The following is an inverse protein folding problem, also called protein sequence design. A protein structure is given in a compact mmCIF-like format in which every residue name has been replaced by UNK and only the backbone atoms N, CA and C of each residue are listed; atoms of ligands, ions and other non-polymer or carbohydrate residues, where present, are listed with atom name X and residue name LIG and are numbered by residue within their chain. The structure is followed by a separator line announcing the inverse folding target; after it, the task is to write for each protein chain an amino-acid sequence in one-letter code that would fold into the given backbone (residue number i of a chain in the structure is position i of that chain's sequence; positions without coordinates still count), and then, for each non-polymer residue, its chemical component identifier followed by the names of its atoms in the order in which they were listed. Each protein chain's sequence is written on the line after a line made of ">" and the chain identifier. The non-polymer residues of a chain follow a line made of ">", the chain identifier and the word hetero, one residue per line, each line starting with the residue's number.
data_IF_656760926108
#
_entry.id   IF_656760926108
#
_cell.length_a   1.000
_cell.length_b   1.000
_cell.length_c   1.000
_cell.angle_alpha   90.00
_cell.angle_beta   90.00
_cell.angle_gamma   90.00
#
_symmetry.space_group_name_H-M   'P 1'
#
loop_
_entity.id
_entity.type
_entity.pdbx_description
1 polymer ?
#
# COMPACT_ATOMS: atom_id res chain seq x y z
N UNK A 1 -13.99 29.21 -23.76
CA UNK A 1 -13.00 27.84 -24.00
C UNK A 1 -13.51 27.53 -22.40
N UNK A 2 -14.31 25.38 -22.73
CA UNK A 2 -14.33 24.86 -21.17
C UNK A 2 -13.32 24.86 -20.71
N UNK A 3 -12.68 25.59 -19.43
CA UNK A 3 -11.53 24.94 -18.75
C UNK A 3 -11.89 24.05 -18.41
N UNK A 4 -10.03 22.74 -18.05
CA UNK A 4 -10.49 21.99 -17.65
C UNK A 4 -10.78 21.94 -16.15
N UNK A 5 -12.03 21.24 -16.04
CA UNK A 5 -12.46 20.97 -14.90
C UNK A 5 -11.64 20.65 -13.20
N UNK A 6 -11.71 21.32 -12.48
CA UNK A 6 -10.66 21.69 -11.46
C UNK A 6 -11.56 19.84 -10.61
N UNK A 7 -10.34 19.35 -10.17
CA UNK A 7 -10.71 17.81 -9.22
C UNK A 7 -11.71 18.22 -8.55
N UNK A 8 -11.40 19.16 -7.93
CA UNK A 8 -12.53 19.35 -6.61
C UNK A 8 -14.07 19.45 -6.99
N UNK A 9 -14.20 20.38 -8.31
CA UNK A 9 -15.37 20.26 -8.65
C UNK A 9 -15.80 19.32 -9.73
N UNK A 10 -15.29 18.32 -10.12
CA UNK A 10 -15.36 16.90 -10.64
C UNK A 10 -15.66 16.16 -9.07
N UNK A 11 -15.31 16.20 -8.35
CA UNK A 11 -15.71 15.31 -6.94
C UNK A 11 -17.21 15.64 -6.40
N UNK A 12 -17.51 17.21 -6.38
CA UNK A 12 -18.86 17.57 -6.57
C UNK A 12 -19.84 16.97 -7.19
N UNK A 13 -19.52 17.21 -8.89
CA UNK A 13 -20.44 16.50 -9.65
C UNK A 13 -20.67 15.00 -9.64
N UNK A 14 -19.63 14.54 -9.09
CA UNK A 14 -19.64 12.47 -8.85
C UNK A 14 -20.40 12.88 -7.51
N UNK A 15 -20.56 13.26 -6.83
CA UNK A 15 -21.13 13.07 -5.24
C UNK A 15 -20.78 12.50 -4.21
N UNK A 16 -19.38 12.40 -4.23
CA UNK A 16 -18.33 12.51 -3.65
C UNK A 16 -17.93 13.21 -2.36
N UNK A 17 -18.13 14.41 -2.83
CA UNK A 17 -17.85 15.60 -1.77
C UNK A 17 -19.20 16.90 -1.66
N UNK A 18 -19.25 17.43 -0.73
CA UNK A 18 -20.47 18.46 -0.84
C UNK A 18 -19.48 19.49 -1.39
N UNK A 19 -20.36 20.97 -1.98
CA UNK A 19 -19.70 22.14 -2.21
C UNK A 19 -19.23 22.63 -0.66
N UNK A 20 -19.70 22.78 0.31
CA UNK A 20 -18.67 22.71 1.66
C UNK A 20 -17.92 22.55 1.99
N UNK A 21 -17.72 20.73 1.68
CA UNK A 21 -16.51 20.04 2.40
C UNK A 21 -15.26 20.92 1.42
N UNK A 22 -15.56 20.81 -0.24
CA UNK A 22 -14.55 21.59 -1.19
C UNK A 22 -14.41 23.26 -0.72
N UNK A 23 -15.43 23.96 -0.13
CA UNK A 23 -14.77 25.21 0.42
C UNK A 23 -13.52 24.92 1.45
N UNK A 24 -14.37 23.81 2.33
CA UNK A 24 -13.39 23.81 3.21
C UNK A 24 -11.95 22.84 3.46
N UNK A 25 -11.50 22.31 2.46
CA UNK A 25 -10.54 21.79 1.61
C UNK A 25 -9.99 23.14 1.01
N UNK A 26 -10.53 23.99 0.24
CA UNK A 26 -10.17 24.73 -0.38
C UNK A 26 -9.35 26.16 0.34
N UNK A 27 -10.00 25.91 1.81
CA UNK A 27 -9.19 26.95 3.08
C UNK A 27 -8.29 26.33 2.98
N UNK A 28 -8.16 25.21 3.77
CA UNK A 28 -7.16 24.46 4.07
C UNK A 28 -6.08 24.18 2.95
N UNK A 29 -5.96 23.68 2.10
CA UNK A 29 -5.14 23.82 0.85
C UNK A 29 -4.54 25.27 0.77
N UNK A 30 -4.75 26.43 1.02
CA UNK A 30 -4.48 27.68 0.95
C UNK A 30 -3.58 28.03 2.23
N UNK A 31 -3.75 27.46 3.26
CA UNK A 31 -2.86 27.61 4.46
C UNK A 31 -1.76 26.38 4.58
N UNK A 32 -2.08 25.41 4.30
CA UNK A 32 -1.19 23.92 4.25
C UNK A 32 -0.24 23.11 3.00
N UNK A 33 -1.20 24.14 1.85
CA UNK A 33 -0.94 23.92 0.61
C UNK A 33 -1.06 22.82 0.07
N UNK A 34 0.06 21.80 -0.48
CA UNK A 34 -0.25 20.55 -1.05
C UNK A 34 -1.64 20.26 -2.15
N UNK A 35 -1.70 18.87 -2.74
CA UNK A 35 -2.74 18.39 -3.69
C UNK A 35 -4.13 18.68 -3.08
N UNK A 36 -4.85 19.11 -3.91
CA UNK A 36 -6.54 18.74 -3.25
C UNK A 36 -7.35 17.66 -3.25
N UNK A 37 -6.66 16.30 -3.25
CA UNK A 37 -6.96 15.00 -3.17
C UNK A 37 -6.84 14.38 -1.86
N UNK A 38 -4.82 14.93 -1.74
CA UNK A 38 -4.48 14.40 -0.31
C UNK A 38 -4.99 15.20 0.75
N UNK A 39 -5.85 16.69 0.83
CA UNK A 39 -6.04 16.99 1.61
C UNK A 39 -7.43 16.98 2.14
N UNK A 40 -8.29 16.46 1.16
CA UNK A 40 -9.76 15.82 1.25
C UNK A 40 -9.39 14.51 1.86
N UNK A 41 -8.45 13.94 1.33
CA UNK A 41 -8.20 12.22 2.07
C UNK A 41 -7.57 12.51 3.50
N UNK A 42 -6.90 13.96 3.84
CA UNK A 42 -6.36 13.88 5.61
C UNK A 42 -7.51 14.98 6.40
N UNK A 43 -8.71 15.41 5.97
CA UNK A 43 -9.64 15.66 6.56
C UNK A 43 -10.59 14.86 6.60
N UNK A 44 -10.72 13.76 6.32
CA UNK A 44 -11.59 12.21 6.32
C UNK A 44 -12.86 12.69 5.26
N UNK A 45 -12.75 13.78 4.64
CA UNK A 45 -13.84 14.12 3.84
C UNK A 45 -14.19 13.06 2.50
N UNK A 46 -12.94 11.78 2.16
CA UNK A 46 -13.37 11.64 1.17
C UNK A 46 -12.31 10.25 1.36
N UNK A 47 -12.34 8.85 1.55
CA UNK A 47 -11.55 7.59 1.56
C UNK A 47 -10.09 7.44 0.68
N UNK A 48 -9.21 7.17 0.59
CA UNK A 48 -8.27 6.96 -0.52
C UNK A 48 -9.02 5.94 -1.00
N UNK A 49 -9.61 4.88 -0.95
CA UNK A 49 -9.84 4.12 -2.13
C UNK A 49 -11.14 4.64 -3.00
N UNK A 50 -11.94 5.20 -2.92
CA UNK A 50 -12.64 6.18 -3.48
C UNK A 50 -12.32 7.15 -4.69
N UNK A 51 -11.08 7.85 -3.27
CA UNK A 51 -10.67 8.91 -4.51
C UNK A 51 -9.70 8.06 -5.48
N UNK A 52 -8.99 6.89 -5.50
CA UNK A 52 -8.07 6.40 -6.18
C UNK A 52 -9.52 5.71 -7.63
N UNK A 53 -10.62 5.00 -7.12
CA UNK A 53 -11.25 4.72 -8.19
C UNK A 53 -11.87 5.78 -9.11
N UNK A 54 -12.37 6.68 -8.28
CA UNK A 54 -12.75 7.96 -9.18
C UNK A 54 -11.40 8.83 -9.88
N UNK A 55 -10.04 8.71 -9.62
CA UNK A 55 -9.24 8.97 -10.77
C UNK A 55 -8.94 7.71 -11.20
N UNK A 56 -8.68 6.88 -11.46
CA UNK A 56 -8.67 5.82 -12.28
C UNK A 56 -10.14 6.16 -13.41
N UNK A 57 -11.22 6.23 -13.28
CA UNK A 57 -12.41 6.45 -14.10
C UNK A 57 -12.16 7.86 -14.77
N UNK A 58 -11.54 8.93 -13.82
CA UNK A 58 -11.80 10.16 -14.97
C UNK A 58 -10.05 10.22 -15.54
N UNK A 59 -9.21 9.49 -15.25
CA UNK A 59 -8.35 9.66 -16.50
C UNK A 59 -7.67 8.38 -17.36
N UNK A 60 -8.71 7.35 -16.83
CA UNK A 60 -8.39 5.89 -17.56
C UNK A 60 -7.54 5.32 -17.57
N UNK A 61 -7.07 5.05 -16.28
CA UNK A 61 -6.21 4.65 -15.91
C UNK A 61 -6.25 3.66 -14.71
N UNK A 62 -5.62 2.22 -15.03
CA UNK A 62 -5.85 1.01 -14.10
C UNK A 62 -5.32 1.25 -12.84
N UNK A 63 -5.84 1.20 -11.44
CA UNK A 63 -5.73 0.69 -10.06
C UNK A 63 -4.19 -0.21 -10.01
N UNK A 64 -3.56 0.20 -9.12
CA UNK A 64 -2.44 -0.64 -8.23
C UNK A 64 -2.11 -0.22 -7.30
N UNK A 65 -2.41 -1.68 -6.62
CA UNK A 65 -2.05 -2.31 -5.18
C UNK A 65 -0.15 -2.06 -5.05
N UNK A 66 0.46 -1.23 -4.27
CA UNK A 66 1.71 -0.89 -4.11
C UNK A 66 2.27 -1.53 -2.93
N UNK A 67 1.49 -1.79 -1.84
CA UNK A 67 1.84 -2.39 -0.43
C UNK A 67 2.65 -4.13 -0.19
N UNK A 68 2.62 -4.68 -1.71
CA UNK A 68 3.83 -5.88 -1.38
C UNK A 68 4.18 -6.46 -2.67
N UNK A 69 4.61 -5.07 -3.22
CA UNK A 69 5.51 -5.42 -4.54
C UNK A 69 6.46 -5.44 -4.76
N UNK A 70 7.13 -6.62 -4.84
CA UNK A 70 8.76 -6.67 -5.37
C UNK A 70 9.29 -6.09 -6.45
N UNK A 71 9.69 -5.10 -6.48
CA UNK A 71 10.57 -4.08 -7.76
C UNK A 71 12.17 -4.47 -8.12
N UNK A 72 12.14 -5.24 -9.04
CA UNK A 72 13.39 -5.56 -9.57
C UNK A 72 14.23 -4.05 -9.35
N UNK A 73 15.69 -4.00 -8.78
CA UNK A 73 16.20 -2.68 -8.21
C UNK A 73 16.70 -2.30 -10.20
N UNK A 74 16.94 -2.84 -10.76
CA UNK A 74 17.13 -2.05 -12.36
C UNK A 74 15.94 -1.44 -12.52
N UNK A 75 14.71 -1.85 -12.06
CA UNK A 75 13.45 -1.02 -12.96
C UNK A 75 13.37 0.70 -11.25
N UNK A 76 13.72 0.49 -10.28
CA UNK A 76 13.95 1.70 -9.40
C UNK A 76 15.28 2.50 -9.42
N UNK A 77 16.31 2.27 -10.35
CA UNK A 77 17.65 2.95 -10.39
C UNK A 77 16.76 3.85 -11.36
N UNK A 78 15.55 3.49 -12.66
CA UNK A 78 15.71 4.40 -13.46
C UNK A 78 15.28 5.84 -13.40
N UNK A 79 14.45 6.10 -11.86
CA UNK A 79 13.67 7.02 -11.13
C UNK A 79 14.45 7.44 -9.99
N UNK A 80 15.59 8.33 -10.07
CA UNK A 80 16.25 8.95 -8.78
C UNK A 80 15.58 8.85 -7.56
N UNK A 81 15.55 8.54 -6.51
CA UNK A 81 14.80 8.39 -4.50
C UNK A 81 14.46 10.04 -4.71
N UNK A 82 15.21 11.02 -5.06
CA UNK A 82 14.74 12.16 -4.64
C UNK A 82 13.05 12.66 -5.37
N UNK A 83 13.47 12.40 -6.79
CA UNK A 83 12.18 12.03 -7.77
C UNK A 83 10.81 11.50 -7.19
N UNK A 84 10.97 10.25 -6.63
CA UNK A 84 10.35 9.76 -6.30
C UNK A 84 9.61 10.19 -5.13
N UNK A 85 10.25 10.46 -4.24
CA UNK A 85 9.53 11.00 -2.84
C UNK A 85 9.20 12.51 -3.14
N UNK A 86 9.54 13.37 -4.17
CA UNK A 86 9.09 14.55 -4.67
C UNK A 86 7.67 14.59 -5.29
N UNK A 87 7.79 13.82 -6.23
CA UNK A 87 6.35 13.55 -7.27
C UNK A 87 5.28 13.04 -6.12
N UNK A 88 5.77 11.73 -5.14
CA UNK A 88 5.08 10.50 -4.65
C UNK A 88 5.20 9.83 -6.11
N UNK A 89 6.17 9.01 -7.12
CA UNK A 89 5.99 8.05 -7.78
C UNK A 89 6.85 7.35 -7.92
N UNK A 90 6.65 5.90 -7.92
CA UNK A 90 7.03 4.53 -8.12
C UNK A 90 7.10 4.06 -9.26
N UNK A 91 8.24 3.90 -9.72
CA UNK A 91 8.34 2.22 -10.82
C UNK A 91 7.89 1.51 -10.53
N UNK A 92 7.12 0.52 -11.41
CA UNK A 92 7.07 -0.82 -10.60
C UNK A 92 7.42 -1.95 -12.09
N UNK A 93 7.18 -2.17 -12.72
CA UNK A 93 7.76 -2.84 -14.13
C UNK A 93 8.17 -2.37 -15.42
N UNK A 94 9.01 -2.40 -16.04
CA UNK A 94 9.29 -2.34 -17.74
C UNK A 94 8.82 -2.86 -18.69
N UNK A 95 7.69 -2.54 -19.80
CA UNK A 95 7.09 -3.20 -20.19
C UNK A 95 7.69 -2.84 -21.92
N UNK A 96 7.05 -3.75 -22.73
CA UNK A 96 7.49 -3.32 -24.27
C UNK A 96 6.67 -2.72 -25.11
N UNK A 97 6.87 -2.41 -26.12
CA UNK A 97 8.39 -2.27 -26.32
C UNK A 97 9.29 -0.96 -25.96
N UNK A 98 9.19 -0.04 -24.98
CA UNK A 98 10.05 1.10 -24.44
C UNK A 98 9.21 2.12 -23.08
N UNK A 99 8.01 1.31 -21.98
CA UNK A 99 7.41 1.64 -21.29
C UNK A 99 7.89 1.62 -19.91
N UNK A 100 7.57 2.30 -19.23
CA UNK A 100 7.96 2.20 -17.80
C UNK A 100 6.32 2.12 -17.19
N UNK A 101 5.64 1.49 -16.66
CA UNK A 101 4.94 1.26 -15.46
C UNK A 101 5.01 2.74 -14.52
N UNK A 102 4.30 3.15 -13.90
CA UNK A 102 4.79 3.78 -12.84
C UNK A 102 2.93 4.06 -12.03
N UNK A 103 3.29 3.82 -10.68
CA UNK A 103 2.53 4.08 -9.88
C UNK A 103 2.90 5.77 -9.21
N UNK A 104 1.38 6.06 -9.41
CA UNK A 104 1.42 7.34 -9.31
C UNK A 104 0.00 8.07 -7.99
N UNK A 105 -0.02 8.50 -7.34
CA UNK A 105 -0.75 9.47 -6.57
C UNK A 105 -1.95 9.78 -6.99
N UNK A 106 -1.36 10.51 -8.29
CA UNK A 106 -2.28 11.44 -9.42
C UNK A 106 -1.58 11.27 -10.92
N UNK A 107 -2.53 10.68 -11.25
CA UNK A 107 -2.16 10.78 -12.94
C UNK A 107 -2.54 11.67 -13.87
N UNK A 108 -3.31 12.23 -13.23
CA UNK A 108 -3.69 13.91 -14.02
C UNK A 108 -2.86 15.07 -13.80
N UNK A 109 -1.33 14.64 -13.32
CA UNK A 109 -0.26 15.64 -12.93
C UNK A 109 1.11 15.51 -13.97
N UNK A 110 0.52 15.98 -15.19
CA UNK A 110 1.34 16.37 -16.82
C UNK A 110 3.05 16.11 -16.40
N UNK A 111 2.96 16.95 -14.86
CA UNK A 111 4.47 17.74 -14.80
C UNK A 111 5.37 16.29 -13.72
N UNK A 112 4.49 15.48 -13.36
CA UNK A 112 5.06 14.52 -13.04
C UNK A 112 5.32 13.57 -13.86
N UNK A 113 4.33 13.33 -15.17
CA UNK A 113 4.55 12.17 -15.78
C UNK A 113 5.72 12.73 -16.85
N UNK A 114 6.15 13.74 -17.56
CA UNK A 114 6.98 14.76 -17.96
C UNK A 114 8.11 14.35 -17.38
N UNK A 115 7.98 14.51 -15.65
CA UNK A 115 9.37 14.46 -15.11
C UNK A 115 9.98 13.54 -14.91
N UNK A 116 9.13 11.96 -14.70
CA UNK A 116 9.55 10.75 -14.59
C UNK A 116 9.78 9.89 -16.33
N UNK A 117 9.10 10.38 -17.10
CA UNK A 117 9.99 10.37 -18.69
C UNK A 117 10.92 10.90 -18.73
N UNK A 118 11.34 12.18 -18.70
CA UNK A 118 12.59 12.50 -18.37
C UNK A 118 13.49 12.09 -18.03
N UNK A 119 13.61 11.68 -16.60
CA UNK A 119 14.67 10.82 -16.04
C UNK A 119 15.06 9.42 -16.31
N UNK A 120 13.69 8.69 -16.85
CA UNK A 120 13.61 7.27 -17.42
C UNK A 120 14.09 7.40 -18.48
N UNK A 121 14.16 8.23 -19.51
CA UNK A 121 14.41 8.27 -21.03
C UNK A 121 13.38 7.22 -21.93
N UNK A 122 12.24 6.23 -20.92
CA UNK A 122 10.85 5.63 -21.57
C UNK A 122 9.82 6.42 -21.64
N UNK A 123 8.86 5.54 -22.13
CA UNK A 123 7.85 5.76 -22.48
C UNK A 123 6.66 5.38 -20.72
N UNK A 124 5.93 6.52 -20.35
CA UNK A 124 5.36 6.57 -19.17
C UNK A 124 3.96 6.14 -19.11
N UNK A 125 3.70 4.68 -18.71
CA UNK A 125 2.40 3.75 -18.31
C UNK A 125 2.08 4.09 -16.69
N UNK A 126 1.30 5.40 -16.49
CA UNK A 126 1.02 6.13 -14.78
C UNK A 126 -0.10 4.21 -15.06
N UNK A 127 -0.09 4.19 -13.58
CA UNK A 127 -1.17 3.63 -12.72
C UNK A 127 -1.42 4.37 -11.50
N UNK A 128 -2.73 4.42 -11.20
CA UNK A 128 -2.67 4.65 -9.62
C UNK A 128 -3.18 4.49 -8.46
N UNK A 129 -2.44 4.44 -7.47
CA UNK A 129 -2.42 4.08 -6.29
C UNK A 129 -2.39 4.81 -5.32
N UNK A 130 -2.46 4.54 -3.98
CA UNK A 130 -3.38 5.30 -2.65
C UNK A 130 -2.08 6.11 -2.60
N UNK A 131 -2.07 7.34 -2.14
CA UNK A 131 -0.84 8.30 -1.80
C UNK A 131 -0.13 7.68 -0.26
N UNK A 132 -0.56 7.24 0.61
CA UNK A 132 -0.22 6.82 2.04
C UNK A 132 0.82 5.56 1.38
N UNK A 133 0.01 4.77 0.78
CA UNK A 133 0.59 3.30 0.42
C UNK A 133 1.96 3.94 -0.38
N UNK A 134 1.91 4.58 -1.41
CA UNK A 134 3.20 5.04 -2.20
C UNK A 134 4.16 5.80 -1.38
N UNK A 135 4.03 6.65 -0.49
CA UNK A 135 5.13 6.78 0.05
C UNK A 135 5.74 5.93 1.20
N UNK A 136 5.30 5.10 1.80
CA UNK A 136 5.46 4.01 2.43
C UNK A 136 6.53 2.71 1.76
N UNK A 137 5.81 2.67 0.67
CA UNK A 137 6.56 1.80 -0.25
C UNK A 137 7.87 2.31 -1.00
N UNK A 138 7.91 3.95 -1.33
CA UNK A 138 8.77 4.68 -1.91
C UNK A 138 10.20 4.53 -0.24
N UNK A 139 9.48 4.52 0.29
CA UNK A 139 10.91 4.40 1.61
C UNK A 139 11.22 3.54 1.98
N UNK A 140 10.57 2.71 1.54
CA UNK A 140 10.99 1.05 1.77
C UNK A 140 12.10 0.44 0.87
N UNK A 141 11.17 0.45 -0.22
CA UNK A 141 12.05 0.22 -1.79
C UNK A 141 13.43 0.59 -2.30
N UNK A 142 13.51 2.08 -1.83
CA UNK A 142 14.88 2.72 -1.60
C UNK A 142 15.65 2.68 -1.29
N UNK A 143 15.53 2.44 -0.21
CA UNK A 143 16.58 1.75 1.23
C UNK A 143 16.59 0.50 0.42
N UNK A 144 16.35 -0.25 0.54
CA UNK A 144 16.53 -2.04 0.52
C UNK A 144 17.37 -1.76 -0.90
N UNK A 145 17.09 -0.86 -2.12
CA UNK A 145 18.23 -1.07 -2.96
C UNK A 145 19.28 -0.30 -2.43
N UNK A 146 19.75 0.96 -1.55
CA UNK A 146 20.71 1.25 -1.09
C UNK A 146 21.41 0.40 -0.25
N UNK A 147 20.70 -0.34 0.50
CA UNK A 147 21.12 -1.76 1.50
C UNK A 147 21.69 -3.43 0.97
N UNK A 148 21.62 -2.93 -0.47
CA UNK A 148 22.30 -3.98 -1.04
C UNK A 148 20.99 -5.39 -1.06
N UNK A 149 20.08 -5.25 -0.71
CA UNK A 149 19.21 -5.98 -0.68
C UNK A 149 18.34 -6.72 -1.57
N UNK A 150 18.56 -5.73 -2.38
CA UNK A 150 17.58 -5.96 -3.94
C UNK A 150 18.64 -6.60 -5.35
N UNK A 151 19.54 -7.02 -5.05
CA UNK A 151 20.40 -7.28 -5.88
C UNK A 151 21.69 -7.93 -5.85
N UNK A 152 21.22 -9.16 -4.60
CA UNK A 152 22.44 -9.98 -4.54
C UNK A 152 22.24 -11.25 -5.59
N UNK A 153 22.55 -11.06 -6.65
CA UNK A 153 22.44 -12.53 -7.40
C UNK A 153 24.01 -12.31 -7.71
N UNK A 154 24.53 -12.88 -6.56
CA UNK A 154 26.08 -13.78 -6.89
C UNK A 154 25.99 -14.35 -8.23
N UNK A 155 26.42 -13.97 -9.21
CA UNK A 155 27.55 -15.08 -10.26
C UNK A 155 28.05 -15.77 -9.92
N UNK A 156 27.31 -16.85 -8.98
CA UNK A 156 28.63 -18.20 -9.47
C UNK A 156 29.18 -18.07 -10.52
N UNK A 157 30.32 -17.38 -11.15
CA UNK A 157 31.50 -17.70 -11.74
C UNK A 157 31.46 -18.93 -11.83
N UNK A 158 31.40 -19.64 -13.22
CA UNK A 158 31.56 -20.83 -13.53
C UNK A 158 32.98 -21.53 -13.66
N UNK A 159 33.90 -20.26 -13.22
CA UNK A 159 35.18 -20.55 -12.82
C UNK A 159 35.33 -21.86 -12.09
N UNK A 160 36.03 -23.12 -12.28
CA UNK A 160 36.36 -24.15 -11.16
C UNK A 160 37.01 -23.47 -10.91
N UNK A 161 36.76 -23.46 -9.58
CA UNK A 161 37.67 -23.68 -8.47
C UNK A 161 39.32 -24.91 -8.13
N UNK A 162 39.88 -24.65 -9.26
CA UNK A 162 41.16 -25.50 -9.41
C UNK A 162 41.96 -24.66 -8.17
N UNK A 163 42.33 -24.76 -6.86
CA UNK A 163 43.46 -24.87 -5.95
C UNK A 163 42.91 -24.64 -4.79
N UNK A 164 42.67 -25.63 -4.06
CA UNK A 164 42.88 -25.90 -2.58
C UNK A 164 43.50 -24.53 -1.63
N UNK A 165 43.16 -23.90 -1.10
CA UNK A 165 43.87 -23.07 -0.14
C UNK A 165 44.65 -24.35 0.82
N UNK A 166 45.67 -24.41 1.20
CA UNK A 166 46.38 -24.92 1.97
C UNK A 166 46.04 -24.91 3.62
N UNK A 167 45.17 -25.68 3.87
CA UNK A 167 44.68 -25.43 5.51
C UNK A 167 45.31 -26.05 6.05
N UNK A 168 46.42 -25.74 6.97
CA UNK A 168 47.42 -26.17 7.97
C UNK A 168 46.80 -26.95 8.79
N UNK A 169 46.15 -28.15 9.41
CA UNK A 169 45.84 -28.52 10.06
C UNK A 169 46.27 -28.57 11.59
N UNK A 170 47.84 -28.32 11.61
CA UNK A 170 48.01 -28.63 12.96
C UNK A 170 48.83 -27.11 13.63
N UNK A 171 48.42 -25.82 12.40
CA UNK A 171 48.43 -24.68 13.43
C UNK A 171 47.68 -24.75 14.69
N UNK A 172 47.92 -24.99 15.89
CA UNK A 172 47.33 -24.72 17.12
C UNK A 172 47.17 -23.14 17.40
N UNK A 173 45.62 -22.67 17.49
CA UNK A 173 45.85 -21.16 17.50
C UNK A 173 46.56 -20.63 18.65
N UNK A 174 47.55 -19.89 18.47
CA UNK A 174 48.62 -19.02 19.88
C UNK A 174 47.09 -18.79 20.61
N UNK A 175 47.18 -18.73 21.97
CA UNK A 175 46.59 -17.91 22.75
C UNK A 175 46.72 -16.31 22.52
N UNK A 176 45.78 -15.95 22.01
CA UNK A 176 45.58 -14.27 21.93
C UNK A 176 45.26 -13.67 22.91
N UNK A 177 46.42 -13.42 23.65
CA UNK A 177 46.14 -12.42 24.50
C UNK A 177 45.20 -11.20 24.89
N UNK A 178 44.36 -10.86 24.68
CA UNK A 178 43.11 -10.08 25.60
C UNK A 178 44.19 -8.97 25.96
N UNK A 179 44.72 -8.43 25.67
CA UNK A 179 45.01 -7.36 26.39
C UNK A 179 44.04 -6.39 26.29
N UNK A 180 43.42 -6.14 27.38
CA UNK A 180 42.51 -4.57 27.20
C UNK A 180 43.15 -3.90 27.79
N UNK A 181 43.56 -3.46 26.35
CA UNK A 181 44.17 -1.61 26.43
C UNK A 181 43.11 -1.33 25.62
N UNK A 182 41.94 -0.67 26.22
CA UNK A 182 40.90 0.22 25.99
C UNK A 182 41.80 1.72 25.77
N UNK A 183 41.98 2.45 24.62
CA UNK A 183 42.27 3.24 24.18
C UNK A 183 40.84 4.23 24.28
N UNK A 184 40.78 5.84 24.93
CA UNK A 184 39.56 6.30 25.01
C UNK A 184 38.90 5.83 26.25
N UNK A 185 39.67 6.35 27.51
CA UNK A 185 38.80 7.59 28.25
C UNK A 185 40.37 8.65 28.58
N UNK A 186 39.80 9.44 28.48
CA UNK A 186 40.14 10.91 29.08
C UNK A 186 39.27 11.07 29.47
N UNK A 187 39.39 11.29 31.05
CA UNK A 187 39.08 11.77 32.20
C UNK A 187 39.12 13.37 32.13
N UNK A 188 38.01 13.83 31.51
CA UNK A 188 37.11 15.04 31.62
C UNK A 188 37.81 15.70 33.44
N UNK A 189 38.75 16.64 33.40
CA UNK A 189 38.75 17.02 34.74
C UNK A 189 38.00 18.38 35.41
N UNK A 190 36.44 18.48 34.60
CA UNK A 190 35.49 19.28 34.40
C UNK A 190 34.25 18.75 35.20
N UNK A 191 34.03 17.25 35.47
CA UNK A 191 32.93 16.91 36.32
C UNK A 191 33.52 15.87 37.52
N UNK A 192 34.31 16.70 38.14
CA UNK A 192 34.72 16.42 39.77
C UNK A 192 33.31 17.22 40.64
N UNK A 193 32.10 15.97 41.61
CA UNK A 193 31.81 16.52 42.15
C UNK A 193 29.73 16.55 42.25
N UNK A 194 29.04 15.50 42.43
CA UNK A 194 27.98 15.72 43.11
C UNK A 194 26.67 15.93 42.87
N UNK A 195 26.28 14.86 41.90
CA UNK A 195 24.78 14.86 41.26
C UNK A 195 24.46 14.23 40.09
N UNK A 196 23.97 13.00 40.24
CA UNK A 196 22.53 12.30 40.43
C UNK A 196 22.25 10.61 41.13
N UNK A 197 21.61 10.75 41.91
CA UNK A 197 21.77 9.15 42.66
C UNK A 197 20.36 9.40 42.36
N UNK A 198 19.78 9.04 41.29
CA UNK A 198 18.54 8.39 41.05
C UNK A 198 18.29 7.85 39.91
N UNK A 199 17.97 6.16 39.58
CA UNK A 199 17.67 5.58 38.98
C UNK A 199 16.56 5.80 38.17
N UNK A 200 16.13 5.84 36.93
CA UNK A 200 15.14 6.21 36.28
C UNK A 200 14.17 4.75 36.69
N UNK A 201 12.90 5.05 37.56
CA UNK A 201 11.91 4.64 37.36
C UNK A 201 11.29 3.55 36.55
N UNK A 202 11.32 2.46 36.74
CA UNK A 202 11.16 1.20 35.65
C UNK A 202 9.67 1.28 35.63
N UNK A 203 9.42 1.81 34.21
CA UNK A 203 7.92 1.83 33.61
C UNK A 203 6.67 0.79 33.34
N UNK A 204 7.76 -0.46 34.11
CA UNK A 204 6.36 -1.60 34.14
C UNK A 204 6.44 -1.88 35.16
N UNK A 205 6.35 -1.14 36.66
CA UNK A 205 5.90 -1.47 37.92
C UNK A 205 4.29 -1.50 38.00
N UNK A 206 3.32 -1.51 37.13
CA UNK A 206 2.30 -1.03 37.60
C UNK A 206 1.09 -2.55 37.50
N UNK A 207 1.76 -3.73 37.15
CA UNK A 207 0.91 -4.68 37.51
C UNK A 207 1.67 -5.74 38.23
N UNK A 208 1.57 -5.80 39.52
CA UNK A 208 2.08 -6.90 40.41
C UNK A 208 0.11 -6.83 41.35
N UNK A 209 -0.12 -7.13 40.90
CA UNK A 209 -1.68 -7.73 41.64
C UNK A 209 -1.75 -8.92 42.05
N UNK A 210 -1.72 -9.03 43.39
CA UNK A 210 -1.24 -10.47 44.34
C UNK A 210 -2.31 -11.14 43.63
N UNK A 211 -2.30 -12.59 43.24
CA UNK A 211 -3.06 -13.76 42.95
C UNK A 211 -4.61 -14.06 44.26
N UNK A 212 -5.79 -13.61 43.87
CA UNK A 212 -6.22 -13.82 44.80
C UNK A 212 -6.20 -15.04 45.29
N UNK A 213 -6.86 -15.14 46.74
CA UNK A 213 -7.06 -16.50 47.48
C UNK A 213 -8.17 -17.36 46.79
N UNK A 214 -7.85 -18.54 47.23
CA UNK A 214 -8.99 -19.42 46.55
C UNK A 214 -10.34 -19.54 47.60
N UNK A 215 -11.58 -19.06 46.66
CA UNK A 215 -13.04 -19.16 47.46
C UNK A 215 -13.17 -20.84 48.07
N UNK A 216 -13.80 -21.12 49.70
CA UNK A 216 -14.01 -22.50 49.95
C UNK A 216 -15.25 -22.99 48.55
N UNK A 217 -15.27 -24.30 48.27
CA UNK A 217 -16.10 -24.56 47.60
C UNK A 217 -17.46 -25.11 48.09
N UNK A 218 -18.55 -24.22 48.44
CA UNK A 218 -19.83 -24.79 48.58
C UNK A 218 -20.49 -25.65 47.79
N UNK A 219 -20.26 -26.98 47.53
CA UNK A 219 -21.11 -27.83 46.68
C UNK A 219 -22.19 -27.60 46.77
N UNK A 220 -23.23 -26.45 46.18
CA UNK A 220 -24.84 -27.13 46.07
C UNK A 220 -24.95 -26.88 45.15
N UNK A 221 -25.66 -27.64 43.81
CA UNK A 221 -26.01 -27.67 42.55
C UNK A 221 -27.01 -26.67 42.21
N UNK A 222 -26.49 -25.72 40.95
CA UNK A 222 -27.89 -25.45 39.92
C UNK A 222 -27.61 -25.70 38.64
N UNK A 223 -28.80 -26.28 38.46
CA UNK A 223 -29.54 -26.65 36.82
C UNK A 223 -29.66 -25.20 36.24
N UNK A 224 -28.77 -25.10 35.28
CA UNK A 224 -28.92 -23.72 34.35
C UNK A 224 -29.08 -24.71 33.26
N UNK A 225 -31.70 -24.24 33.19
CA UNK A 225 -31.59 -24.36 31.39
C UNK A 225 -31.41 -24.07 30.65
N UNK A 226 -31.67 -24.93 29.11
CA UNK A 226 -31.09 -24.39 27.66
C UNK A 226 -32.04 -23.45 27.58
N UNK A 227 -31.38 -21.93 27.31
CA UNK A 227 -32.13 -20.84 26.91
C UNK A 227 -32.50 -21.04 25.53
N UNK A 228 -33.55 -21.34 25.07
CA UNK A 228 -34.63 -21.45 24.07
C UNK A 228 -33.65 -20.47 22.89
N UNK A 229 -33.70 -20.77 21.68
CA UNK A 229 -33.41 -20.29 20.19
C UNK A 229 -34.33 -19.47 20.14
N UNK A 230 -33.48 -18.15 19.78
CA UNK A 230 -34.75 -17.36 19.25
C UNK A 230 -34.01 -17.04 18.08
N UNK A 231 -34.94 -17.35 17.19
CA UNK A 231 -34.87 -17.20 15.41
C UNK A 231 -34.79 -16.09 15.11
N UNK A 232 -33.28 -15.72 14.74
CA UNK A 232 -32.92 -14.37 13.96
C UNK A 232 -33.30 -14.48 12.46
N UNK A 233 -34.36 -14.34 12.11
CA UNK A 233 -34.78 -14.09 10.96
C UNK A 233 -33.75 -13.05 9.63
N UNK A 234 -33.02 -13.48 8.79
CA UNK A 234 -32.20 -13.00 7.85
C UNK A 234 -32.73 -12.32 6.86
N UNK A 235 -32.80 -11.01 6.72
CA UNK A 235 -33.72 -10.48 5.52
C UNK A 235 -33.32 -11.03 4.43
N UNK A 236 -34.30 -11.06 3.28
CA UNK A 236 -33.59 -11.83 1.93
C UNK A 236 -33.21 -10.96 1.30
N UNK A 237 -31.52 -11.28 0.48
CA UNK A 237 -30.88 -10.42 0.20
C UNK A 237 -31.62 -10.17 -1.16
N UNK A 238 -32.16 -9.00 -1.59
CA UNK A 238 -32.68 -8.85 -2.61
C UNK A 238 -31.54 -8.49 -3.98
N UNK A 239 -31.02 -9.57 -4.35
CA UNK A 239 -31.03 -9.29 -6.16
C UNK A 239 -30.82 -8.34 -7.19
N UNK A 240 -29.76 -7.32 -6.39
CA UNK A 240 -28.68 -6.73 -7.51
C UNK A 240 -27.58 -6.78 -7.52
N UNK A 241 -27.43 -7.78 -6.62
CA UNK A 241 -25.82 -7.82 -6.71
C UNK A 241 -24.86 -8.40 -9.08
N UNK A 242 -26.02 -9.10 -8.98
CA UNK A 242 -25.77 -10.31 -9.77
C UNK A 242 -26.29 -10.25 -10.92
N UNK A 243 -27.29 -8.92 -11.28
CA UNK A 243 -27.31 -8.60 -12.66
C UNK A 243 -26.34 -7.54 -13.50
N UNK A 244 -26.10 -6.47 -12.35
CA UNK A 244 -24.82 -5.44 -12.50
C UNK A 244 -24.08 -5.86 -12.93
N UNK A 245 -23.25 -7.11 -12.34
CA UNK A 245 -22.19 -7.97 -12.19
C UNK A 245 -21.94 -8.82 -13.94
N UNK A 246 -23.22 -9.35 -13.98
CA UNK A 246 -23.32 -10.03 -15.23
C UNK A 246 -23.43 -9.19 -16.63
N UNK A 247 -24.22 -7.98 -16.62
CA UNK A 247 -23.77 -6.86 -17.88
C UNK A 247 -22.85 -6.32 -17.71
N UNK A 248 -22.06 -6.39 -16.90
CA UNK A 248 -20.92 -5.25 -16.72
C UNK A 248 -19.70 -6.51 -17.51
N UNK A 249 -20.00 -7.60 -16.75
CA UNK A 249 -18.59 -8.79 -17.52
C UNK A 249 -19.27 -8.84 -19.13
N UNK A 250 -20.41 -9.27 -19.75
CA UNK A 250 -20.97 -9.20 -21.24
C UNK A 250 -20.11 -7.57 -21.97
N UNK A 251 -20.84 -6.48 -21.35
CA UNK A 251 -20.09 -5.72 -21.80
C UNK A 251 -18.42 -5.07 -22.16
N UNK A 252 -17.96 -5.64 -20.98
CA UNK A 252 -16.47 -6.13 -21.16
C UNK A 252 -15.89 -6.96 -22.51
N UNK A 253 -16.74 -7.71 -21.58
CA UNK A 253 -16.41 -9.37 -23.13
C UNK A 253 -16.55 -8.89 -24.65
N UNK A 254 -17.77 -7.72 -24.91
CA UNK A 254 -17.94 -7.20 -26.06
C UNK A 254 -16.91 -6.09 -26.68
N UNK A 255 -16.47 -5.11 -25.53
CA UNK A 255 -15.20 -4.70 -25.74
C UNK A 255 -14.03 -4.82 -26.03
N UNK A 256 -13.62 -6.39 -26.18
CA UNK A 256 -12.36 -7.22 -26.43
C UNK A 256 -12.78 -8.14 -27.26
N UNK A 257 -13.93 -7.99 -28.09
CA UNK A 257 -14.30 -8.73 -29.37
C UNK A 257 -14.28 -9.94 -29.18
N UNK A 258 -14.64 -11.02 -28.00
CA UNK A 258 -14.27 -12.15 -27.76
C UNK A 258 -15.64 -12.46 -27.90
N UNK A 259 -17.22 -11.90 -28.24
CA UNK A 259 -18.04 -12.18 -28.43
C UNK A 259 -18.85 -11.27 -29.27
N UNK A 260 -19.25 -12.13 -30.30
CA UNK A 260 -20.18 -11.68 -31.52
C UNK A 260 -21.25 -10.99 -31.22
N UNK A 261 -21.98 -9.77 -31.93
CA UNK A 261 -23.75 -9.59 -30.97
C UNK A 261 -24.61 -10.94 -31.37
N UNK A 262 -24.67 -12.00 -31.93
CA UNK A 262 -25.25 -12.61 -32.32
C UNK A 262 -25.52 -13.62 -31.08
N UNK A 263 -24.35 -14.27 -30.19
CA UNK A 263 -23.87 -14.56 -29.47
C UNK A 263 -24.32 -13.87 -28.09
N UNK A 264 -24.13 -12.82 -28.01
CA UNK A 264 -25.35 -12.10 -27.10
C UNK A 264 -26.45 -12.06 -26.90
N UNK A 265 -26.90 -12.18 -28.04
CA UNK A 265 -28.48 -12.11 -28.48
C UNK A 265 -29.08 -13.00 -27.86
N UNK A 266 -28.88 -14.43 -28.22
CA UNK A 266 -28.71 -15.98 -27.47
C UNK A 266 -28.70 -15.83 -26.55
N UNK A 267 -27.72 -15.52 -25.50
CA UNK A 267 -27.77 -15.92 -24.38
C UNK A 267 -28.73 -15.05 -23.46
N UNK A 268 -29.03 -14.12 -23.71
CA UNK A 268 -29.40 -12.91 -23.19
C UNK A 268 -30.96 -13.67 -23.07
N UNK A 269 -31.26 -14.16 -24.58
CA UNK A 269 -33.02 -15.00 -24.24
C UNK A 269 -32.90 -16.24 -23.59
N UNK A 270 -31.60 -16.72 -23.42
CA UNK A 270 -31.49 -17.92 -23.03
C UNK A 270 -31.62 -17.67 -21.36
N UNK A 271 -31.42 -16.60 -20.83
CA UNK A 271 -31.39 -16.12 -19.78
C UNK A 271 -32.43 -15.63 -19.27
N UNK A 272 -33.46 -15.24 -20.19
CA UNK A 272 -34.69 -14.72 -19.91
C UNK A 272 -35.85 -15.46 -19.76
N UNK A 273 -35.39 -16.79 -20.84
CA UNK A 273 -36.34 -18.04 -20.85
C UNK A 273 -36.62 -18.73 -19.66
N UNK A 274 -35.09 -19.21 -18.63
CA UNK A 274 -34.64 -19.26 -17.69
C UNK A 274 -35.40 -18.90 -16.18
N UNK A 275 -35.83 -17.97 -16.71
CA UNK A 275 -36.69 -16.74 -15.67
C UNK A 275 -35.24 -16.05 -14.32
N UNK A 276 -34.14 -15.69 -15.10
CA UNK A 276 -33.02 -15.47 -14.44
C UNK A 276 -32.94 -14.09 -14.71
N UNK A 277 -33.92 -13.82 -15.96
CA UNK A 277 -33.79 -12.17 -16.22
C UNK A 277 -35.01 -11.70 -17.09
N UNK A 278 -35.66 -10.39 -15.89
CA UNK A 278 -36.55 -9.99 -16.69
C UNK A 278 -36.20 -9.31 -17.63
N UNK A 279 -37.47 -9.63 -18.73
CA UNK A 279 -37.32 -8.92 -20.18
C UNK A 279 -37.77 -7.14 -19.59
N UNK A 280 -36.61 -6.71 -20.31
CA UNK A 280 -36.42 -5.18 -20.41
C UNK A 280 -37.38 -4.36 -21.15
N UNK A 281 -37.87 -5.38 -21.69
CA UNK A 281 -39.32 -4.13 -23.11
C UNK A 281 -40.49 -4.20 -22.04
N UNK A 282 -41.22 -4.64 -21.39
CA UNK A 282 -41.94 -4.72 -20.97
C UNK A 282 -42.32 -3.80 -19.55
#
# INVERSE_FOLDING_TARGET
>A
MPHPKKLGEMLVEAGLITVAQLQEALRYQKSAGGRMGSNLVAMGMITEASLMDFLAVQTGVPRLDVKNLEIAGAVLERIPRRLAEQMTILPVAFKEPKSLVLAMADPSDLNAVDSARFASGLNIEPMVASHSSLRLAIADQYRKLESGLIGVTVEVGKDPLEDGLPVNFDALPEPVAITASSPWVKRDPFFDGNAYKEEPANPFQFFTEAPPEPRPTDSQGMIIPARSAASQVVPPIENYGTRALVLGLIRNLQRRGILGSDEIQRLIINLVETGEISDPSR
#
